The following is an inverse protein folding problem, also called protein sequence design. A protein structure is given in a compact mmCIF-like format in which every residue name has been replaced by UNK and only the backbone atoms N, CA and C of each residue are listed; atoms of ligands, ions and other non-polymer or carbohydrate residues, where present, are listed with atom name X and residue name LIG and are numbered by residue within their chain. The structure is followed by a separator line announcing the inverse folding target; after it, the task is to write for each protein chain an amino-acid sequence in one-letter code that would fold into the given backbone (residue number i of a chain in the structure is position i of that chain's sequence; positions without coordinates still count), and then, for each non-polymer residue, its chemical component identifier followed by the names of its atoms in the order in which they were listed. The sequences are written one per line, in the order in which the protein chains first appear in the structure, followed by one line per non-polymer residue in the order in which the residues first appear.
data_IF_881194049470
#
_entry.id   IF_881194049470
#
_cell.length_a   1.000
_cell.length_b   1.000
_cell.length_c   1.000
_cell.angle_alpha   90.00
_cell.angle_beta   90.00
_cell.angle_gamma   90.00
#
_symmetry.space_group_name_H-M   'P 1'
#
loop_
_entity.id
_entity.type
_entity.pdbx_description
1 polymer ?
#
# COMPACT_ATOMS: atom_id res chain seq x y z
N UNK A 1 -49.27 -12.96 -39.04
CA UNK A 1 -50.02 -11.66 -39.51
C UNK A 1 -51.65 -12.56 -40.64
N UNK A 2 -52.46 -11.98 -39.40
CA UNK A 2 -53.66 -12.60 -40.63
C UNK A 2 -54.37 -10.92 -41.29
N UNK A 3 -53.83 -11.40 -42.48
CA UNK A 3 -54.61 -10.43 -43.44
C UNK A 3 -56.13 -10.73 -43.46
N UNK A 4 -56.66 -9.79 -43.02
CA UNK A 4 -58.40 -9.80 -42.67
C UNK A 4 -59.10 -9.91 -43.77
N UNK A 5 -58.29 -11.04 -45.30
CA UNK A 5 -58.41 -10.67 -46.67
C UNK A 5 -60.26 -10.70 -46.53
N UNK A 6 -60.98 -9.66 -46.93
CA UNK A 6 -62.29 -10.20 -47.30
C UNK A 6 -62.59 -10.63 -48.75
N UNK A 7 -62.78 -12.11 -48.97
CA UNK A 7 -63.10 -12.87 -49.72
C UNK A 7 -64.40 -12.19 -50.58
N UNK A 8 -63.73 -11.37 -51.81
CA UNK A 8 -64.93 -10.71 -52.48
C UNK A 8 -65.69 -11.64 -53.22
N UNK A 9 -65.47 -13.05 -53.69
CA UNK A 9 -65.76 -14.08 -54.47
C UNK A 9 -66.95 -14.42 -53.13
N UNK A 10 -66.52 -14.78 -52.38
CA UNK A 10 -67.67 -15.36 -51.55
C UNK A 10 -68.72 -14.36 -51.06
N UNK A 11 -67.96 -12.85 -50.70
CA UNK A 11 -68.96 -11.96 -51.00
C UNK A 11 -70.27 -11.47 -52.22
N UNK A 12 -69.53 -11.39 -53.28
CA UNK A 12 -70.12 -12.17 -54.32
C UNK A 12 -71.53 -12.96 -54.49
N UNK A 13 -70.97 -13.93 -54.09
CA UNK A 13 -71.79 -15.40 -54.14
C UNK A 13 -73.13 -15.02 -53.21
N UNK A 14 -72.88 -14.78 -51.99
CA UNK A 14 -73.72 -13.89 -50.73
C UNK A 14 -74.68 -13.29 -51.35
N UNK A 15 -74.28 -12.44 -51.84
CA UNK A 15 -75.30 -11.28 -52.85
C UNK A 15 -76.24 -11.55 -54.11
N UNK A 16 -75.44 -12.91 -54.54
CA UNK A 16 -76.67 -13.90 -55.55
C UNK A 16 -77.15 -14.26 -55.01
N UNK A 17 -77.03 -15.00 -54.12
CA UNK A 17 -77.95 -15.95 -53.51
C UNK A 17 -79.03 -15.09 -52.44
N UNK A 18 -78.68 -13.93 -52.38
CA UNK A 18 -79.58 -12.98 -51.90
C UNK A 18 -80.82 -12.42 -52.78
N UNK A 19 -80.35 -12.60 -54.14
CA UNK A 19 -81.18 -12.04 -55.21
C UNK A 19 -81.16 -10.83 -55.98
N UNK A 20 -79.89 -10.12 -55.76
CA UNK A 20 -79.52 -9.34 -56.92
C UNK A 20 -78.89 -10.16 -57.60
N UNK A 21 -79.31 -8.83 -58.91
CA UNK A 21 -78.36 -9.75 -60.41
C UNK A 21 -76.85 -10.08 -60.20
N UNK A 22 -76.82 -10.80 -60.86
CA UNK A 22 -74.98 -11.27 -61.16
C UNK A 22 -74.12 -10.26 -61.59
N UNK A 23 -73.96 -9.12 -62.42
CA UNK A 23 -73.25 -8.68 -62.63
C UNK A 23 -73.84 -6.87 -61.63
N UNK A 24 -74.64 -6.79 -60.95
CA UNK A 24 -74.36 -6.00 -59.44
C UNK A 24 -74.57 -6.02 -58.64
N UNK A 25 -74.68 -7.77 -58.00
CA UNK A 25 -73.87 -8.39 -57.07
C UNK A 25 -72.29 -8.29 -57.23
N UNK A 26 -71.41 -8.43 -58.08
CA UNK A 26 -70.32 -8.59 -58.25
C UNK A 26 -69.62 -7.21 -58.36
N UNK A 27 -70.34 -6.40 -58.77
CA UNK A 27 -70.07 -4.80 -58.87
C UNK A 27 -69.97 -4.34 -57.56
N UNK A 28 -70.44 -4.56 -56.70
CA UNK A 28 -70.92 -4.03 -55.51
C UNK A 28 -70.25 -4.94 -54.56
N UNK A 29 -70.15 -6.33 -54.96
CA UNK A 29 -68.71 -7.18 -53.85
C UNK A 29 -67.52 -6.41 -53.90
N UNK A 30 -66.55 -5.96 -55.33
CA UNK A 30 -65.85 -5.29 -55.89
C UNK A 30 -65.51 -4.23 -55.13
N UNK A 31 -66.70 -2.81 -55.52
CA UNK A 31 -66.84 -1.96 -54.53
C UNK A 31 -66.55 -1.98 -53.45
N UNK A 32 -67.09 -2.47 -52.78
CA UNK A 32 -66.66 -2.91 -51.09
C UNK A 32 -65.41 -3.25 -50.96
N UNK A 33 -64.95 -4.04 -51.60
CA UNK A 33 -63.47 -4.69 -51.29
C UNK A 33 -62.52 -3.39 -51.54
N UNK A 34 -62.94 -2.53 -52.80
CA UNK A 34 -62.16 -1.67 -52.60
C UNK A 34 -62.02 -0.84 -51.75
N UNK A 35 -63.21 0.04 -51.30
CA UNK A 35 -63.28 1.15 -50.10
C UNK A 35 -62.90 0.26 -48.76
N UNK A 36 -63.08 -0.90 -48.28
CA UNK A 36 -62.58 -1.43 -47.15
C UNK A 36 -61.01 -1.70 -47.50
N UNK A 37 -60.85 -2.16 -48.66
CA UNK A 37 -58.77 -1.91 -48.91
C UNK A 37 -58.40 -0.17 -48.47
N UNK A 38 -59.10 1.15 -48.90
CA UNK A 38 -58.90 1.92 -49.17
C UNK A 38 -58.50 2.19 -47.54
N UNK A 39 -59.69 1.95 -46.38
CA UNK A 39 -59.97 2.25 -45.39
C UNK A 39 -59.00 1.36 -44.35
N UNK A 40 -58.35 0.31 -44.79
CA UNK A 40 -57.30 -0.74 -43.96
C UNK A 40 -55.80 -0.17 -44.20
N UNK A 41 -55.40 0.32 -45.18
CA UNK A 41 -54.04 0.41 -45.43
C UNK A 41 -53.58 2.13 -44.66
N UNK A 42 -54.12 2.63 -44.75
CA UNK A 42 -53.75 3.84 -43.95
C UNK A 42 -53.58 2.93 -42.24
N UNK A 43 -54.13 2.47 -41.65
CA UNK A 43 -54.03 1.51 -40.72
C UNK A 43 -52.93 0.92 -40.58
N UNK A 44 -52.56 -0.59 -41.78
CA UNK A 44 -51.37 -0.92 -41.88
C UNK A 44 -50.19 -0.46 -41.83
N UNK A 45 -50.66 0.49 -42.89
CA UNK A 45 -49.26 1.29 -42.86
C UNK A 45 -48.74 2.29 -41.62
N UNK A 46 -49.63 2.72 -41.31
CA UNK A 46 -48.93 3.42 -39.83
C UNK A 46 -48.48 2.15 -38.65
N UNK A 47 -49.34 1.25 -38.68
CA UNK A 47 -48.36 0.14 -37.80
C UNK A 47 -47.12 -0.48 -38.32
N UNK A 48 -47.05 -0.85 -39.42
CA UNK A 48 -45.91 -0.56 -39.70
C UNK A 48 -44.48 -0.30 -39.44
N UNK A 49 -44.95 1.30 -39.68
CA UNK A 49 -44.17 2.68 -39.56
C UNK A 49 -43.61 2.21 -37.89
N UNK A 50 -45.09 2.00 -36.80
CA UNK A 50 -44.85 1.90 -35.30
C UNK A 50 -44.04 0.52 -35.14
N UNK A 51 -44.02 -0.41 -35.77
CA UNK A 51 -43.29 -1.63 -35.83
C UNK A 51 -42.03 -1.32 -35.97
N UNK A 52 -41.44 -0.42 -37.44
CA UNK A 52 -40.03 -0.09 -37.51
C UNK A 52 -39.18 0.88 -36.47
N UNK A 53 -40.11 1.79 -36.09
CA UNK A 53 -39.69 2.94 -34.85
C UNK A 53 -39.73 1.64 -33.77
N UNK A 54 -39.94 0.84 -33.02
CA UNK A 54 -40.04 0.13 -32.00
C UNK A 54 -38.48 -0.65 -31.87
N UNK A 55 -38.81 -1.32 -33.66
CA UNK A 55 -37.32 -2.23 -33.57
C UNK A 55 -36.16 -1.62 -33.58
N UNK A 56 -36.09 -0.19 -34.46
CA UNK A 56 -34.99 0.61 -34.16
C UNK A 56 -34.58 1.38 -32.99
N UNK A 57 -35.61 1.55 -32.09
CA UNK A 57 -35.34 2.09 -30.92
C UNK A 57 -35.06 0.87 -29.49
N UNK A 58 -35.70 -0.17 -30.73
CA UNK A 58 -35.07 -1.51 -29.34
C UNK A 58 -33.08 -1.84 -29.89
N UNK A 59 -33.04 -1.72 -31.21
CA UNK A 59 -31.40 -1.57 -31.64
C UNK A 59 -30.59 -0.94 -30.50
N UNK A 60 -30.70 0.40 -30.88
CA UNK A 60 -30.18 1.71 -30.28
C UNK A 60 -30.14 0.92 -28.86
N UNK A 61 -31.25 0.73 -27.95
CA UNK A 61 -31.16 0.89 -26.61
C UNK A 61 -30.43 -0.43 -26.27
N UNK A 62 -30.63 -1.55 -26.66
CA UNK A 62 -29.53 -2.61 -26.76
C UNK A 62 -28.09 -2.35 -26.67
N UNK A 63 -27.83 -1.43 -28.17
CA UNK A 63 -26.46 -0.86 -27.82
C UNK A 63 -26.26 -0.21 -26.57
N UNK A 64 -26.54 0.60 -26.65
CA UNK A 64 -26.41 1.87 -24.87
C UNK A 64 -26.47 0.32 -24.33
N UNK A 65 -27.60 -0.36 -23.88
CA UNK A 65 -26.98 -1.19 -22.18
C UNK A 65 -26.68 -1.97 -22.86
N UNK A 66 -25.41 -2.59 -23.89
CA UNK A 66 -24.20 -3.51 -24.19
C UNK A 66 -23.05 -2.32 -23.84
N UNK A 67 -22.78 -1.00 -23.90
CA UNK A 67 -22.19 -0.38 -23.23
C UNK A 67 -21.73 0.06 -22.00
N UNK A 68 -23.02 -0.08 -21.52
CA UNK A 68 -23.00 0.10 -20.02
C UNK A 68 -22.87 -1.18 -19.34
N UNK A 69 -23.00 -2.14 -19.65
CA UNK A 69 -22.77 -3.57 -18.93
C UNK A 69 -21.30 -3.46 -19.42
N UNK A 70 -20.76 -3.31 -20.30
CA UNK A 70 -19.18 -3.35 -20.65
C UNK A 70 -18.56 -2.24 -19.60
N UNK A 71 -19.12 -1.12 -19.30
CA UNK A 71 -18.03 -0.36 -18.70
C UNK A 71 -18.14 -0.88 -17.16
N UNK A 72 -19.42 -1.33 -16.45
CA UNK A 72 -20.12 -1.92 -15.45
C UNK A 72 -18.96 -3.18 -15.17
N UNK A 73 -19.23 -3.99 -16.28
CA UNK A 73 -17.67 -5.30 -15.94
C UNK A 73 -15.94 -4.79 -15.92
N UNK A 74 -16.04 -3.79 -16.67
CA UNK A 74 -14.79 -2.85 -16.73
C UNK A 74 -14.50 -2.51 -15.10
N UNK A 75 -15.38 -1.51 -14.70
CA UNK A 75 -15.66 -1.29 -13.43
C UNK A 75 -15.32 -2.18 -11.99
N UNK A 76 -15.80 -3.16 -12.21
CA UNK A 76 -15.93 -4.38 -11.14
C UNK A 76 -14.19 -5.18 -11.50
N UNK A 77 -14.13 -5.08 -12.75
CA UNK A 77 -12.21 -5.64 -12.83
C UNK A 77 -11.68 -4.98 -12.18
N UNK A 78 -11.69 -3.29 -12.12
CA UNK A 78 -10.83 -2.62 -11.69
C UNK A 78 -11.00 -2.38 -10.20
N UNK A 79 -12.08 -2.86 -9.43
CA UNK A 79 -12.16 -2.82 -8.05
C UNK A 79 -11.82 -3.81 -7.55
N UNK A 80 -12.09 -4.98 -8.28
CA UNK A 80 -11.24 -5.92 -7.69
C UNK A 80 -9.53 -6.14 -7.61
N UNK A 81 -9.33 -5.96 -8.61
CA UNK A 81 -7.46 -5.05 -8.90
C UNK A 81 -7.10 -4.05 -7.54
N UNK A 82 -7.56 -3.23 -7.30
CA UNK A 82 -7.53 -2.46 -6.08
C UNK A 82 -7.53 -2.89 -4.91
N UNK A 83 -8.72 -3.93 -4.61
CA UNK A 83 -8.66 -4.40 -3.38
C UNK A 83 -7.66 -5.64 -2.97
N UNK A 84 -7.53 -6.67 -3.77
CA UNK A 84 -6.04 -7.52 -4.00
C UNK A 84 -4.76 -6.77 -4.21
N UNK A 85 -4.81 -5.11 -4.84
CA UNK A 85 -3.32 -4.42 -4.50
C UNK A 85 -3.84 -4.28 -2.87
N UNK A 86 -4.53 -3.53 -2.07
CA UNK A 86 -4.97 -3.18 -0.87
C UNK A 86 -4.50 -4.19 0.20
N UNK A 87 -5.02 -5.63 -0.18
CA UNK A 87 -4.69 -6.95 0.58
C UNK A 87 -3.22 -7.28 0.61
N UNK A 88 -2.30 -6.91 -0.39
CA UNK A 88 -1.16 -6.62 -1.05
C UNK A 88 -0.03 -6.01 -0.12
N UNK A 89 -0.58 -4.35 0.42
CA UNK A 89 -0.13 -3.31 0.37
C UNK A 89 -0.56 -3.70 2.53
N UNK A 90 -1.57 -4.35 3.26
CA UNK A 90 -1.58 -4.33 4.40
C UNK A 90 -0.57 -5.50 4.54
N UNK A 91 -0.51 -6.87 3.62
CA UNK A 91 0.49 -7.76 4.30
C UNK A 91 2.00 -6.95 4.01
N UNK A 92 2.23 -6.36 3.35
CA UNK A 92 3.56 -5.70 3.37
C UNK A 92 4.09 -4.67 4.54
N UNK A 93 2.86 -3.96 5.24
CA UNK A 93 2.88 -3.04 6.30
C UNK A 93 2.74 -3.99 7.29
N UNK A 94 2.03 -5.13 7.81
CA UNK A 94 2.56 -6.19 8.85
C UNK A 94 4.09 -6.36 8.83
N UNK A 95 4.55 -6.79 8.02
CA UNK A 95 5.95 -7.31 7.50
C UNK A 95 6.71 -6.03 8.18
N UNK A 96 6.68 -5.29 7.73
CA UNK A 96 7.25 -3.72 8.45
C UNK A 96 6.94 -3.32 9.67
N UNK A 97 6.07 -3.37 10.33
CA UNK A 97 6.24 -3.30 11.63
C UNK A 97 6.28 -4.34 12.56
N UNK A 98 6.71 -5.89 12.28
CA UNK A 98 7.32 -6.91 12.71
C UNK A 98 9.04 -6.74 12.66
N UNK A 99 9.15 -6.14 11.46
CA UNK A 99 10.61 -5.56 11.25
C UNK A 99 11.36 -4.18 12.20
N UNK A 100 10.45 -3.40 12.26
CA UNK A 100 10.46 -2.50 13.60
C UNK A 100 10.43 -2.64 14.81
N UNK A 101 9.58 -3.78 15.31
CA UNK A 101 9.33 -4.47 16.44
C UNK A 101 10.86 -5.04 16.89
N UNK A 102 11.50 -5.85 15.74
CA UNK A 102 12.79 -6.32 15.97
C UNK A 102 14.04 -5.79 16.32
N UNK A 103 13.70 -4.25 15.36
CA UNK A 103 15.10 -3.31 15.79
C UNK A 103 14.59 -2.13 17.31
N UNK A 104 13.83 -2.31 17.74
CA UNK A 104 13.07 -1.68 18.79
C UNK A 104 13.78 -2.79 19.58
N UNK A 105 13.86 -4.03 19.82
CA UNK A 105 14.39 -5.00 20.78
C UNK A 105 15.82 -4.68 20.84
N UNK A 106 16.51 -4.16 19.55
CA UNK A 106 17.85 -4.56 19.50
C UNK A 106 18.10 -3.61 20.17
N UNK A 107 17.35 -2.23 19.68
CA UNK A 107 17.99 -1.03 20.68
C UNK A 107 18.29 -1.41 22.19
N UNK A 108 17.41 -1.40 22.64
CA UNK A 108 16.90 -1.76 23.85
C UNK A 108 18.20 -2.77 24.71
N UNK A 109 18.72 -3.67 23.98
CA UNK A 109 19.78 -4.50 23.98
C UNK A 109 21.07 -4.23 23.86
N UNK A 110 21.11 -3.00 23.13
CA UNK A 110 22.55 -1.81 22.66
C UNK A 110 22.13 -0.97 23.90
N UNK A 111 21.65 -0.37 24.27
CA UNK A 111 21.65 0.36 25.43
C UNK A 111 22.02 -0.20 26.58
N UNK A 112 21.36 -1.37 26.91
CA UNK A 112 21.67 -2.00 28.13
C UNK A 112 23.37 -2.66 28.09
N UNK A 113 23.68 -2.33 27.15
CA UNK A 113 25.54 -3.09 27.03
C UNK A 113 26.04 -1.71 26.86
N UNK A 114 25.41 -0.38 26.41
CA UNK A 114 26.34 0.48 26.68
C UNK A 114 25.97 1.07 28.05
N UNK A 115 25.20 0.72 28.91
CA UNK A 115 24.81 1.59 30.39
C UNK A 115 25.96 0.25 30.66
N UNK A 116 26.61 -1.26 30.68
CA UNK A 116 27.46 -1.83 31.31
C UNK A 116 28.87 -1.36 30.93
N UNK A 117 29.30 -0.77 29.44
CA UNK A 117 30.15 -0.57 29.26
C UNK A 117 30.50 1.37 30.41
N UNK A 118 29.86 1.79 29.86
CA UNK A 118 29.95 3.07 31.17
C UNK A 118 30.32 2.66 32.28
N UNK A 119 29.71 1.47 33.08
CA UNK A 119 29.89 1.49 34.75
C UNK A 119 31.42 0.53 34.63
N UNK A 120 31.91 0.12 33.42
CA UNK A 120 32.78 -0.74 33.32
C UNK A 120 34.07 0.18 33.53
N UNK A 121 33.90 1.55 32.41
CA UNK A 121 34.65 2.74 32.46
C UNK A 121 34.77 3.80 33.66
N UNK A 122 33.92 3.86 34.44
CA UNK A 122 33.92 4.76 35.58
C UNK A 122 34.93 3.72 36.97
N UNK A 123 34.63 2.21 36.49
CA UNK A 123 35.90 1.36 37.31
C UNK A 123 36.67 1.43 37.06
N UNK A 124 37.33 1.22 35.63
CA UNK A 124 38.74 1.55 35.36
C UNK A 124 39.29 2.64 35.69
N UNK A 125 38.49 3.96 35.59
CA UNK A 125 39.06 5.15 35.89
C UNK A 125 39.23 5.08 37.35
N UNK A 126 38.43 4.71 38.42
CA UNK A 126 38.61 4.93 39.79
C UNK A 126 39.78 4.06 40.28
N UNK A 127 40.03 2.71 39.26
CA UNK A 127 41.29 2.29 39.54
C UNK A 127 42.51 3.19 39.11
N UNK A 128 42.25 3.28 37.99
CA UNK A 128 43.86 4.16 37.63
C UNK A 128 44.18 5.18 38.23
N UNK A 129 43.14 5.81 39.02
CA UNK A 129 43.26 7.09 39.93
C UNK A 129 44.34 6.61 41.41
N UNK A 130 43.63 5.38 41.88
CA UNK A 130 44.31 4.69 43.02
C UNK A 130 45.43 4.51 42.66
N UNK A 131 46.03 3.19 41.44
CA UNK A 131 47.40 3.55 40.75
C UNK A 131 48.31 4.75 40.77
N UNK A 132 47.25 6.28 40.24
CA UNK A 132 48.64 7.25 39.88
C UNK A 132 48.45 7.47 41.72
N UNK A 133 47.61 7.90 42.50
CA UNK A 133 48.21 7.65 43.70
C UNK A 133 49.15 6.93 44.78
N UNK A 134 49.10 5.86 44.21
CA UNK A 134 49.97 4.99 44.84
C UNK A 134 51.61 5.16 44.14
N UNK A 135 51.49 5.78 42.95
CA UNK A 135 52.96 5.34 42.13
C UNK A 135 53.64 7.10 42.87
N UNK A 136 52.37 8.34 42.98
CA UNK A 136 53.12 9.80 43.77
C UNK A 136 53.99 9.19 44.99
N UNK A 137 52.82 8.42 46.04
CA UNK A 137 53.39 7.69 47.13
C UNK A 137 54.83 7.16 47.34
N UNK A 138 54.88 6.37 46.55
CA UNK A 138 56.39 6.03 45.71
C UNK A 138 57.30 6.40 45.37
N UNK A 139 57.38 7.74 44.84
CA UNK A 139 58.12 8.78 44.57
C UNK A 139 58.71 9.22 45.14
N UNK A 140 57.45 10.06 46.13
CA UNK A 140 57.80 10.86 47.46
C UNK A 140 58.40 9.56 48.22
N UNK A 141 58.36 8.78 48.55
CA UNK A 141 59.24 7.68 49.67
C UNK A 141 60.55 7.63 48.70
N UNK A 142 61.20 7.53 47.71
CA UNK A 142 62.39 7.41 47.48
C UNK A 142 63.13 8.56 47.23
N UNK A 143 62.47 9.97 46.87
CA UNK A 143 63.04 11.11 46.90
C UNK A 143 63.33 11.50 48.30
N UNK A 144 62.40 10.93 49.51
CA UNK A 144 63.00 10.97 50.95
C UNK A 144 64.17 10.47 51.22
N UNK A 145 64.42 8.75 50.32
CA UNK A 145 64.99 7.95 50.46
C UNK A 145 67.10 8.94 50.25
N UNK A 146 66.65 9.06 48.85
CA UNK A 146 67.61 9.77 47.93
C UNK A 146 68.25 10.71 49.35
N UNK A 147 67.44 11.78 49.99
CA UNK A 147 67.74 13.19 51.03
C UNK A 147 68.16 12.34 52.02
N UNK A 148 67.92 11.16 52.41
CA UNK A 148 68.76 10.59 53.31
C UNK A 148 70.21 9.99 53.30
N UNK A 149 70.24 9.18 51.93
CA UNK A 149 71.24 9.23 51.55
C UNK A 149 72.51 10.34 51.15
N UNK A 150 72.12 11.16 50.79
CA UNK A 150 72.31 12.24 50.66
C UNK A 150 73.28 12.94 51.94
N UNK A 151 72.18 13.26 52.86
CA UNK A 151 73.04 13.39 54.74
C UNK A 151 73.98 12.39 55.14
N UNK A 152 73.78 11.11 55.18
CA UNK A 152 74.83 9.99 55.27
C UNK A 152 75.96 10.33 55.03
N UNK A 153 75.90 10.46 53.31
CA UNK A 153 77.40 10.71 52.73
C UNK A 153 77.70 11.94 53.14
N UNK A 154 77.62 13.07 53.39
CA UNK A 154 77.86 14.06 53.88
C UNK A 154 78.66 14.10 55.13
N UNK A 155 77.92 13.29 56.49
CA UNK A 155 78.37 12.63 57.69
C UNK A 155 79.28 11.91 57.63
N UNK A 156 79.48 10.71 57.05
CA UNK A 156 80.71 10.28 56.46
C UNK A 156 81.75 11.37 55.85
N UNK A 157 81.62 12.00 55.32
CA UNK A 157 82.83 12.36 54.67
C UNK A 157 83.59 13.62 55.69
N UNK A 158 82.47 14.52 56.87
CA UNK A 158 82.72 14.94 57.78
C UNK A 158 83.46 14.22 58.98
N UNK A 159 83.35 13.26 59.14
CA UNK A 159 83.90 11.63 60.24
C UNK A 159 85.41 12.19 59.53
N UNK A 160 85.49 11.34 58.64
CA UNK A 160 86.74 11.11 58.01
C UNK A 160 87.59 12.21 57.90
N UNK A 161 87.28 13.14 57.35
CA UNK A 161 87.60 14.55 57.39
C UNK A 161 88.88 14.63 59.21
N UNK A 162 87.50 14.62 59.90
CA UNK A 162 87.94 14.78 61.36
C UNK A 162 88.87 13.64 61.92
N UNK A 163 88.71 12.34 61.50
CA UNK A 163 90.03 11.33 61.74
C UNK A 163 91.07 11.88 61.10
N UNK A 164 91.20 11.70 59.63
CA UNK A 164 92.24 12.61 59.48
C UNK A 164 93.20 13.61 59.77
N UNK A 165 92.57 14.34 60.13
CA UNK A 165 93.13 15.52 61.54
C UNK A 165 93.96 15.92 62.50
N UNK A 166 92.88 14.19 62.76
CA UNK A 166 93.66 14.00 64.43
C UNK A 166 94.74 13.08 64.31
N UNK A 167 94.85 11.97 63.29
CA UNK A 167 96.01 11.52 62.93
C UNK A 167 97.21 12.21 62.57
N UNK A 168 96.87 13.29 61.37
CA UNK A 168 97.52 14.46 61.39
C UNK A 168 98.47 14.86 62.55
N UNK A 169 97.29 15.77 63.71
CA UNK A 169 98.20 16.04 64.93
C UNK A 169 99.19 15.11 65.77
N UNK A 170 98.62 14.26 65.43
CA UNK A 170 98.82 12.87 66.43
C UNK A 170 100.69 12.75 66.51
N UNK A 171 101.30 12.68 64.42
CA UNK A 171 102.31 12.52 63.94
C UNK A 171 103.30 13.93 63.90
N UNK A 172 102.42 15.00 64.03
CA UNK A 172 103.30 16.18 63.92
C UNK A 172 103.81 16.69 65.75
#
# INVERSE_FOLDING_TARGET
MSTLTIDTLRLADGLKAAGAPAPQAEATARLLGEALADAIDPHDAAREKLEATIVDWRIEWRGEMSMLRGAQQHDSKRLNAVELGLGTVEQRLDKVEQRLDRVEQRLDRVEQRLDKVEQRLDAVELRLGKVEQAVRAVELQLYGQSRDLGWLKIGHALVLASVLSLVAKAFA
#
